data_IF_605050577729
#
_entry.id   IF_605050577729
#
_cell.length_a   1.000
_cell.length_b   1.000
_cell.length_c   1.000
_cell.angle_alpha   90.00
_cell.angle_beta   90.00
_cell.angle_gamma   90.00
#
_symmetry.space_group_name_H-M   'P 1'
#
loop_
_entity.id
_entity.type
_entity.pdbx_description
1 polymer ?
#
# COMPACT_ATOMS: atom_id res chain seq x y z
N UNK A 1 -16.54 -3.16 2.55
CA UNK A 1 -14.99 -2.62 2.25
C UNK A 1 -14.46 -3.32 1.48
N UNK A 2 -13.88 -2.98 0.49
CA UNK A 2 -12.97 -3.78 -0.83
C UNK A 2 -11.94 -3.18 -0.73
N UNK A 3 -10.61 -3.94 -1.05
CA UNK A 3 -8.97 -3.29 -0.48
C UNK A 3 -8.77 -3.95 -1.97
N UNK A 4 -8.23 -3.25 -2.77
CA UNK A 4 -7.27 -3.31 -4.31
C UNK A 4 -5.89 -3.32 -3.43
N UNK A 5 -5.32 -4.19 -4.30
CA UNK A 5 -3.70 -4.01 -4.10
C UNK A 5 -3.56 -3.17 -5.30
N UNK A 6 -2.50 -2.33 -5.15
CA UNK A 6 -2.34 -1.03 -6.76
C UNK A 6 -0.79 -1.13 -6.51
N UNK A 7 0.10 -1.57 -5.38
CA UNK A 7 1.61 -2.13 -5.90
C UNK A 7 1.74 -2.38 -4.71
N UNK A 8 3.23 -3.33 -4.89
CA UNK A 8 3.77 -4.04 -4.16
C UNK A 8 5.36 -4.34 -4.37
N UNK A 9 6.22 -3.88 -3.27
CA UNK A 9 7.79 -4.11 -3.74
C UNK A 9 8.20 -4.89 -2.59
N UNK A 10 9.12 -5.91 -2.98
CA UNK A 10 10.19 -6.69 -1.97
C UNK A 10 11.41 -6.00 -2.10
N UNK A 11 12.11 -5.35 -1.37
CA UNK A 11 13.77 -5.02 -1.17
C UNK A 11 14.73 -5.52 -0.23
N UNK A 12 15.63 -5.01 -0.25
CA UNK A 12 16.67 -5.93 0.78
C UNK A 12 17.18 -7.43 0.47
N UNK A 13 18.16 -7.86 1.09
CA UNK A 13 18.38 -9.09 1.47
C UNK A 13 17.25 -9.79 1.78
N UNK A 14 16.84 -11.27 0.30
CA UNK A 14 16.23 -11.90 0.92
C UNK A 14 14.64 -11.62 1.21
N UNK A 15 14.25 -10.20 0.28
CA UNK A 15 12.76 -9.49 0.80
C UNK A 15 12.41 -9.51 1.93
N UNK A 16 13.87 -8.96 2.57
CA UNK A 16 13.55 -8.29 4.17
C UNK A 16 12.62 -6.99 4.37
N UNK A 17 12.72 -6.00 3.28
CA UNK A 17 11.27 -5.26 3.14
C UNK A 17 10.36 -5.49 2.29
N UNK A 18 9.08 -5.19 2.30
CA UNK A 18 7.36 -5.37 2.02
C UNK A 18 6.86 -4.07 2.13
N UNK A 19 7.01 -3.48 0.97
CA UNK A 19 5.86 -2.16 0.96
C UNK A 19 4.80 -2.95 0.01
N UNK A 20 3.62 -2.09 0.57
CA UNK A 20 2.45 -3.00 -0.12
C UNK A 20 1.31 -1.72 -0.28
N UNK A 21 0.89 -1.25 -1.32
CA UNK A 21 -0.24 -0.09 -1.16
C UNK A 21 -1.13 -0.89 -1.39
N UNK A 22 -3.03 -0.26 -1.08
CA UNK A 22 -4.01 -0.65 -1.22
C UNK A 22 -4.89 0.70 -1.55
N UNK A 23 -5.90 -0.14 -2.47
CA UNK A 23 -7.21 1.39 -2.50
C UNK A 23 -7.96 0.72 -2.13
N UNK A 24 -8.83 1.51 -1.10
CA UNK A 24 -9.81 1.13 0.11
C UNK A 24 -10.93 1.65 -0.47
N UNK A 25 -11.83 1.24 -0.63
CA UNK A 25 -13.11 1.62 -1.13
C UNK A 25 -13.84 1.06 0.40
N UNK A 26 -14.44 2.31 1.21
CA UNK A 26 -15.36 2.30 2.10
C UNK A 26 -16.74 2.40 1.83
N UNK A 27 -17.17 1.58 2.88
CA UNK A 27 -19.06 1.49 2.25
C UNK A 27 -20.04 2.19 2.46
N UNK A 28 -19.33 3.90 2.84
CA UNK A 28 -19.93 5.18 2.95
C UNK A 28 -19.62 5.54 0.61
N UNK A 29 -19.07 5.32 0.04
CA UNK A 29 -18.56 5.13 -1.16
C UNK A 29 -17.21 6.24 -0.98
N UNK A 30 -16.54 6.54 -0.38
CA UNK A 30 -15.52 7.08 -0.04
C UNK A 30 -14.20 6.10 -0.30
N UNK A 31 -12.70 6.81 -0.92
CA UNK A 31 -11.85 5.91 -1.22
C UNK A 31 -10.34 6.40 -0.13
N UNK A 32 -9.74 5.73 0.08
CA UNK A 32 -8.51 5.75 0.99
C UNK A 32 -7.35 4.73 0.33
N UNK A 33 -6.22 5.41 0.84
CA UNK A 33 -5.29 4.59 0.36
C UNK A 33 -4.38 3.99 1.58
N UNK A 34 -3.96 2.84 1.77
CA UNK A 34 -3.56 2.00 2.52
C UNK A 34 -1.87 1.90 2.38
N UNK A 35 -0.92 2.37 3.16
CA UNK A 35 0.03 1.87 2.77
C UNK A 35 0.40 0.80 4.41
N UNK A 36 1.05 -0.55 3.96
CA UNK A 36 1.58 -1.53 4.26
C UNK A 36 2.74 -1.76 4.20
N UNK A 37 3.57 -1.77 5.48
CA UNK A 37 5.22 -2.17 5.25
C UNK A 37 5.21 -3.28 6.22
N UNK A 38 6.54 -4.10 6.26
CA UNK A 38 7.08 -5.42 6.66
C UNK A 38 8.19 -5.44 7.01
N UNK A 39 8.64 -5.45 7.86
CA UNK A 39 10.45 -5.70 7.59
C UNK A 39 10.85 -6.86 8.84
N UNK A 40 10.76 -8.21 7.17
CA UNK A 40 10.99 -9.47 8.16
C UNK A 40 12.59 -9.85 8.67
N UNK A 41 12.51 -9.66 9.97
CA UNK A 41 13.33 -10.04 11.21
C UNK A 41 14.46 -11.43 10.60
N UNK A 42 14.19 -12.12 9.70
CA UNK A 42 14.89 -13.53 9.87
C UNK A 42 13.61 -14.57 10.55
N UNK A 43 14.36 -15.91 10.25
CA UNK A 43 13.99 -16.98 11.34
C UNK A 43 14.47 -16.68 12.70
N UNK A 44 12.85 -17.17 13.78
CA UNK A 44 13.26 -17.19 14.60
C UNK A 44 12.81 -16.39 15.49
N UNK A 45 12.95 -14.71 14.26
CA UNK A 45 12.58 -13.47 15.22
C UNK A 45 10.75 -12.67 14.59
N UNK A 46 10.47 -11.98 15.37
CA UNK A 46 8.80 -11.83 14.53
C UNK A 46 8.77 -10.64 13.54
N UNK A 47 8.76 -10.75 12.79
CA UNK A 47 8.44 -9.56 12.10
C UNK A 47 8.27 -8.24 12.42
N UNK A 48 8.40 -6.99 11.87
CA UNK A 48 8.02 -6.11 12.28
C UNK A 48 6.93 -5.69 10.99
N UNK A 49 5.60 -4.86 11.33
CA UNK A 49 4.91 -4.41 10.40
C UNK A 49 4.49 -3.44 10.79
N UNK A 50 3.42 -2.33 9.82
CA UNK A 50 2.98 -1.48 10.30
C UNK A 50 1.98 -0.57 9.38
N UNK A 51 0.96 -0.14 9.06
CA UNK A 51 -0.24 0.82 8.25
C UNK A 51 -0.21 2.04 8.41
N UNK A 52 0.03 2.59 7.25
CA UNK A 52 -1.02 4.15 7.20
C UNK A 52 -1.87 4.66 6.56
N UNK A 53 -2.79 5.23 6.83
CA UNK A 53 -3.92 5.33 6.33
C UNK A 53 -3.80 6.65 5.51
N UNK A 54 -4.17 7.11 4.42
CA UNK A 54 -4.15 8.25 3.28
C UNK A 54 -5.00 8.58 2.91
N UNK A 55 -5.16 10.01 2.71
CA UNK A 55 -6.38 10.36 1.62
C UNK A 55 -5.88 9.75 0.45
N UNK A 56 -6.90 9.94 -0.76
CA UNK A 56 -6.43 9.87 -2.20
C UNK A 56 -5.35 11.46 -2.24
N UNK A 57 -5.66 12.01 -1.83
CA UNK A 57 -4.59 13.62 -2.46
C UNK A 57 -3.51 13.40 -1.58
N UNK A 58 -3.37 12.87 -0.10
CA UNK A 58 -1.76 12.49 0.25
C UNK A 58 -1.55 11.32 -0.43
N UNK A 59 -1.89 10.07 -0.80
CA UNK A 59 -1.46 9.48 -1.62
C UNK A 59 -0.79 9.61 -3.17
N UNK A 60 -1.62 10.41 -3.59
CA UNK A 60 -0.95 10.97 -4.87
C UNK A 60 0.19 11.48 -4.94
N UNK A 61 0.74 12.25 -3.29
CA UNK A 61 2.35 12.69 -3.24
C UNK A 61 3.19 11.59 -2.80
N UNK A 62 2.96 11.14 -1.91
CA UNK A 62 3.65 9.78 -1.32
C UNK A 62 3.87 8.80 -1.90
N UNK A 63 2.75 8.39 -2.77
CA UNK A 63 2.44 6.87 -3.32
C UNK A 63 3.57 6.59 -4.85
N UNK A 64 4.19 5.45 -4.69
CA UNK A 64 4.72 5.01 -5.78
C UNK A 64 4.30 5.58 -7.01
N UNK A 65 4.79 6.13 -8.42
CA UNK A 65 4.18 6.61 -9.49
C UNK A 65 2.90 5.48 -10.30
N UNK A 66 3.86 3.85 -10.25
CA UNK A 66 3.11 3.10 -10.80
C UNK A 66 1.70 3.11 -9.94
N UNK A 67 1.38 3.07 -8.68
CA UNK A 67 0.10 2.60 -7.50
C UNK A 67 -0.98 4.06 -7.93
N UNK A 68 0.35 5.26 -8.37
CA UNK A 68 -0.98 6.39 -8.82
C UNK A 68 -1.38 6.30 -10.06
N UNK A 69 -0.86 6.01 -11.00
CA UNK A 69 -1.83 5.09 -12.38
C UNK A 69 -2.74 4.00 -12.07
N UNK A 70 -2.34 2.72 -11.22
CA UNK A 70 -3.46 2.26 -10.67
C UNK A 70 -4.60 2.78 -10.32
N UNK A 71 -4.28 3.86 -9.28
CA UNK A 71 -5.83 4.79 -8.66
C UNK A 71 -6.26 5.33 -9.61
N UNK A 72 -5.65 6.04 -10.71
CA UNK A 72 -6.37 6.69 -11.44
C UNK A 72 -7.15 5.75 -12.56
N UNK A 73 -6.80 4.68 -13.05
CA UNK A 73 -7.15 3.61 -13.65
C UNK A 73 -8.56 3.02 -13.01
N UNK A 74 -8.28 2.79 -12.10
CA UNK A 74 -9.56 2.49 -11.26
C UNK A 74 -10.70 3.10 -10.79
N UNK A 75 -10.16 4.57 -10.61
CA UNK A 75 -11.06 5.93 -10.45
C UNK A 75 -12.06 6.49 -11.37
N UNK A 76 -11.33 5.62 -13.30
CA UNK A 76 -11.83 6.69 -14.17
C UNK A 76 -11.59 7.95 -14.57
N UNK A 77 -10.08 8.25 -13.37
CA UNK A 77 -9.33 9.64 -13.92
C UNK A 77 -8.01 9.68 -14.67
#
# INVERSE_FOLDING_TARGET
>A
MRKIEIYSKSGGNSGQYVDRWYLVHADDGTYQVEYHWVNKMGQGRKDVEGSNLYSLEEAYIRAPQEAIEVIKRELNL
#
